data_IF_403167762235
#
_entry.id   IF_403167762235
#
_cell.length_a   1.000
_cell.length_b   1.000
_cell.length_c   1.000
_cell.angle_alpha   90.00
_cell.angle_beta   90.00
_cell.angle_gamma   90.00
#
_symmetry.space_group_name_H-M   'P 1'
#
loop_
_entity.id
_entity.type
_entity.pdbx_description
1 polymer ?
#
# COMPACT_ATOMS: atom_id res chain seq x y z
N UNK A 1 -32.50 14.42 -5.44
CA UNK A 1 -33.59 15.81 -5.41
C UNK A 1 -35.01 15.64 -6.57
N UNK A 2 -34.65 14.78 -7.49
CA UNK A 2 -35.93 13.98 -8.58
C UNK A 2 -36.36 13.04 -7.67
N UNK A 3 -36.05 12.38 -7.17
CA UNK A 3 -37.59 11.08 -6.42
C UNK A 3 -37.79 11.41 -5.43
N UNK A 4 -37.90 12.85 -4.59
CA UNK A 4 -38.35 13.42 -3.34
C UNK A 4 -39.31 14.17 -3.70
N UNK A 5 -39.13 14.97 -4.73
CA UNK A 5 -40.11 15.66 -5.85
C UNK A 5 -41.33 15.00 -6.20
N UNK A 6 -40.88 14.04 -7.31
CA UNK A 6 -42.09 13.02 -7.51
C UNK A 6 -42.60 11.99 -6.14
N UNK A 7 -41.90 12.33 -5.02
CA UNK A 7 -42.67 11.31 -4.03
C UNK A 7 -43.73 12.53 -3.71
N UNK A 8 -43.78 13.77 -3.37
CA UNK A 8 -44.46 15.28 -2.93
C UNK A 8 -45.16 15.30 -3.36
N UNK A 9 -45.15 15.46 -4.79
CA UNK A 9 -46.34 16.09 -5.51
C UNK A 9 -46.04 17.65 -5.91
N UNK A 10 -45.07 17.88 -5.89
CA UNK A 10 -44.92 19.58 -6.24
C UNK A 10 -45.21 19.65 -7.82
N UNK A 11 -45.94 20.29 -8.49
CA UNK A 11 -46.59 21.08 -9.34
C UNK A 11 -45.05 21.80 -10.36
N UNK A 12 -43.83 21.59 -9.52
CA UNK A 12 -43.17 22.39 -10.16
C UNK A 12 -42.82 21.58 -11.79
N UNK A 13 -42.75 22.30 -12.69
CA UNK A 13 -42.52 22.38 -14.33
C UNK A 13 -40.90 21.45 -14.11
N UNK A 14 -40.53 20.70 -14.89
CA UNK A 14 -39.55 20.07 -15.62
C UNK A 14 -38.16 20.86 -15.74
N UNK A 15 -38.34 22.08 -16.57
CA UNK A 15 -37.58 22.88 -16.51
C UNK A 15 -36.56 23.32 -15.59
N UNK A 16 -37.53 23.87 -14.70
CA UNK A 16 -37.06 23.97 -13.26
C UNK A 16 -36.23 23.59 -12.49
N UNK A 17 -36.27 22.04 -13.15
CA UNK A 17 -35.09 21.04 -12.27
C UNK A 17 -34.21 20.92 -12.88
N UNK A 18 -33.62 21.28 -14.10
CA UNK A 18 -32.46 21.23 -14.31
C UNK A 18 -31.68 22.61 -13.73
N UNK A 19 -31.80 23.46 -13.63
CA UNK A 19 -31.68 24.63 -12.28
C UNK A 19 -30.82 24.16 -10.93
N UNK A 20 -32.00 23.19 -10.44
CA UNK A 20 -31.34 22.41 -9.08
C UNK A 20 -30.78 21.14 -9.04
N UNK A 21 -30.79 20.34 -10.45
CA UNK A 21 -29.29 19.81 -10.65
C UNK A 21 -28.18 19.96 -10.76
N UNK A 22 -27.57 21.20 -9.30
CA UNK A 22 -26.84 21.44 -9.06
C UNK A 22 -25.22 20.08 -8.75
N UNK A 23 -25.56 19.28 -9.67
CA UNK A 23 -24.91 17.95 -9.70
C UNK A 23 -23.51 17.61 -11.02
N UNK A 24 -23.30 19.01 -11.55
CA UNK A 24 -22.09 19.10 -12.13
C UNK A 24 -21.21 20.75 -11.64
N UNK A 25 -20.66 20.33 -10.11
CA UNK A 25 -18.91 20.68 -9.89
C UNK A 25 -19.33 22.32 -10.24
N UNK A 26 -19.63 23.45 -9.45
CA UNK A 26 -19.99 24.53 -9.15
C UNK A 26 -19.82 24.95 -8.28
N UNK A 27 -19.50 25.60 -7.48
CA UNK A 27 -19.35 26.52 -6.02
C UNK A 27 -20.54 27.50 -6.83
N UNK A 28 -21.84 27.57 -6.29
CA UNK A 28 -23.16 27.88 -6.41
C UNK A 28 -23.52 28.76 -5.35
N UNK A 29 -22.93 30.59 -5.15
CA UNK A 29 -23.68 30.73 -4.40
C UNK A 29 -25.38 30.30 -3.63
N UNK A 30 -25.78 30.75 -2.66
CA UNK A 30 -27.04 30.65 -2.11
C UNK A 30 -27.86 30.47 -2.79
N UNK A 31 -28.98 29.72 -3.21
CA UNK A 31 -30.17 29.94 -4.11
C UNK A 31 -31.13 29.84 -3.41
N UNK A 32 -32.14 30.76 -3.48
CA UNK A 32 -33.46 30.98 -2.57
C UNK A 32 -34.48 30.89 -3.70
N UNK A 33 -35.58 30.20 -4.37
CA UNK A 33 -36.55 29.93 -4.66
C UNK A 33 -37.93 30.12 -4.20
N UNK A 34 -38.76 31.41 -4.58
CA UNK A 34 -39.58 31.62 -3.77
C UNK A 34 -40.66 31.09 -4.86
N UNK A 35 -41.20 29.97 -4.58
CA UNK A 35 -42.71 29.63 -5.62
C UNK A 35 -43.84 29.90 -4.97
N UNK A 36 -45.38 30.23 -5.03
CA UNK A 36 -46.81 30.37 -4.30
C UNK A 36 -46.59 29.61 -3.09
N UNK A 37 -46.60 28.46 -3.15
CA UNK A 37 -46.79 27.30 -2.36
C UNK A 37 -45.32 26.31 -1.49
N UNK A 38 -44.32 26.81 -2.29
CA UNK A 38 -43.28 26.36 -1.72
C UNK A 38 -41.74 27.31 -1.72
N UNK A 39 -41.01 26.93 -0.99
CA UNK A 39 -39.93 28.02 -0.71
C UNK A 39 -38.17 27.41 -0.48
N UNK A 40 -37.93 26.66 -1.88
CA UNK A 40 -36.45 25.89 -1.81
C UNK A 40 -35.86 26.85 -1.52
N UNK A 41 -34.48 26.22 -0.45
CA UNK A 41 -33.26 26.99 -0.12
C UNK A 41 -32.20 25.73 -0.24
N UNK A 42 -31.29 26.13 -0.82
CA UNK A 42 -29.99 25.19 -1.21
C UNK A 42 -28.71 26.16 -0.80
N UNK A 43 -28.16 25.55 0.02
CA UNK A 43 -27.24 26.31 0.39
C UNK A 43 -25.90 24.77 0.17
N UNK A 44 -24.76 25.48 0.47
CA UNK A 44 -23.66 24.58 0.46
C UNK A 44 -23.38 23.38 0.81
N UNK A 45 -24.02 23.26 2.17
CA UNK A 45 -23.95 21.93 3.27
C UNK A 45 -25.56 21.65 3.37
N UNK A 46 -26.79 22.34 3.13
CA UNK A 46 -27.84 22.10 3.87
C UNK A 46 -28.94 22.48 2.26
N UNK A 47 -29.63 21.45 2.34
CA UNK A 47 -30.95 21.29 1.35
C UNK A 47 -32.09 21.40 1.98
N UNK A 48 -33.44 22.74 2.15
CA UNK A 48 -34.44 22.99 3.09
C UNK A 48 -35.33 22.79 1.53
N UNK A 49 -36.52 22.22 1.70
CA UNK A 49 -37.64 22.42 1.20
C UNK A 49 -38.18 23.47 2.34
N UNK A 50 -39.46 24.30 1.94
CA UNK A 50 -40.11 24.89 3.57
C UNK A 50 -41.54 24.98 2.31
N UNK A 51 -42.67 23.90 2.86
CA UNK A 51 -43.94 24.37 2.67
C UNK A 51 -44.53 25.23 3.52
N UNK A 52 -45.62 25.86 2.79
CA UNK A 52 -46.90 25.83 4.21
C UNK A 52 -46.94 25.32 5.29
N UNK A 53 -47.48 23.89 5.68
CA UNK A 53 -47.15 23.31 6.81
C UNK A 53 -46.13 22.16 7.21
N UNK A 54 -45.18 22.06 6.18
CA UNK A 54 -44.01 21.42 6.50
C UNK A 54 -42.71 21.32 5.73
N UNK A 55 -41.50 21.85 7.09
CA UNK A 55 -40.06 21.51 6.59
C UNK A 55 -39.49 20.52 6.43
N UNK A 56 -39.20 19.96 5.18
CA UNK A 56 -38.45 19.06 4.71
C UNK A 56 -36.98 18.76 4.28
N UNK A 57 -36.02 18.58 4.93
CA UNK A 57 -34.10 18.54 4.75
C UNK A 57 -34.33 17.66 3.76
N UNK A 58 -33.69 18.20 2.75
CA UNK A 58 -32.81 17.40 1.53
C UNK A 58 -31.80 17.04 1.69
N UNK A 59 -31.65 16.48 3.15
CA UNK A 59 -30.22 16.22 3.75
C UNK A 59 -29.86 15.10 2.44
N UNK A 60 -29.19 14.67 2.00
CA UNK A 60 -28.47 13.60 1.39
C UNK A 60 -27.15 12.92 2.54
N UNK A 61 -27.84 11.75 3.14
CA UNK A 61 -27.09 10.93 4.32
C UNK A 61 -25.39 11.33 4.27
N UNK A 62 -24.84 12.18 4.72
CA UNK A 62 -23.55 12.82 4.74
C UNK A 62 -22.79 11.09 5.37
N UNK A 63 -22.37 10.19 5.04
CA UNK A 63 -21.94 9.43 5.39
C UNK A 63 -21.28 8.56 4.30
N UNK A 64 -21.24 9.03 2.68
CA UNK A 64 -20.26 8.40 1.93
C UNK A 64 -18.89 9.23 1.67
N UNK A 65 -19.22 10.52 1.47
CA UNK A 65 -17.53 11.18 1.11
C UNK A 65 -16.52 11.16 1.86
N UNK A 66 -16.63 11.82 3.20
CA UNK A 66 -15.52 11.50 4.22
C UNK A 66 -15.28 10.02 4.32
N UNK A 67 -15.70 9.29 4.86
CA UNK A 67 -15.41 7.29 4.74
C UNK A 67 -14.76 7.00 3.21
N UNK A 68 -15.21 7.36 2.03
CA UNK A 68 -14.24 7.34 1.09
C UNK A 68 -12.80 7.92 0.99
N UNK A 69 -12.76 9.20 1.22
CA UNK A 69 -10.99 9.98 1.32
C UNK A 69 -10.68 9.25 2.53
N UNK A 70 -11.46 9.30 3.47
CA UNK A 70 -9.97 8.31 4.47
C UNK A 70 -9.86 7.00 4.24
N UNK A 71 -10.66 6.07 3.66
CA UNK A 71 -10.33 4.66 2.38
C UNK A 71 -9.79 4.89 2.22
N UNK A 72 -9.62 5.64 1.20
CA UNK A 72 -8.49 5.76 -0.34
C UNK A 72 -7.27 6.53 0.49
N UNK A 73 -6.90 7.04 1.58
CA UNK A 73 -5.88 6.89 2.50
C UNK A 73 -5.40 5.98 3.14
N UNK A 74 -6.34 4.97 3.45
CA UNK A 74 -5.99 4.40 4.50
C UNK A 74 -5.32 2.99 3.33
N UNK A 75 -5.79 2.65 2.31
CA UNK A 75 -5.56 1.68 0.92
C UNK A 75 -4.11 2.23 0.37
N UNK A 76 -3.82 3.59 0.44
CA UNK A 76 -2.47 4.06 0.09
C UNK A 76 -1.19 3.66 1.16
N UNK A 77 -1.75 3.91 2.91
CA UNK A 77 -1.28 3.13 3.14
C UNK A 77 -0.85 2.03 3.81
N UNK A 78 -1.87 0.89 3.68
CA UNK A 78 -1.61 -0.27 3.66
C UNK A 78 -0.74 -0.83 2.77
N UNK A 79 -0.69 -0.24 1.11
CA UNK A 79 -0.11 -0.50 0.12
C UNK A 79 1.62 -0.32 0.68
N UNK A 80 1.90 1.08 1.28
CA UNK A 80 3.20 1.18 1.46
C UNK A 80 3.57 0.51 2.73
N UNK A 81 2.58 0.27 3.69
CA UNK A 81 3.09 -0.68 4.46
C UNK A 81 3.51 -2.53 4.16
N UNK A 82 3.12 -3.10 3.18
CA UNK A 82 3.25 -4.27 2.19
C UNK A 82 4.15 -4.36 1.26
N UNK A 83 4.36 -3.17 0.89
CA UNK A 83 6.05 -2.62 0.39
C UNK A 83 7.14 -2.90 0.92
N UNK A 84 6.98 -2.39 2.34
CA UNK A 84 8.03 -2.05 3.13
C UNK A 84 8.54 -3.60 3.50
N UNK A 85 7.12 -4.41 4.03
CA UNK A 85 7.47 -5.43 4.85
C UNK A 85 7.98 -6.42 3.91
N UNK A 86 7.45 -6.59 2.57
CA UNK A 86 7.95 -7.38 1.58
C UNK A 86 9.61 -7.14 1.36
N UNK A 87 9.83 -5.78 1.28
CA UNK A 87 11.34 -5.22 1.32
C UNK A 87 12.23 -5.86 2.47
N UNK A 88 11.51 -6.23 3.17
CA UNK A 88 12.42 -5.91 4.70
C UNK A 88 12.24 -7.72 4.78
N UNK A 89 11.31 -8.60 4.21
CA UNK A 89 11.63 -9.66 4.23
C UNK A 89 12.68 -10.55 3.05
N UNK A 90 12.68 -9.64 1.46
CA UNK A 90 13.86 -9.59 0.58
C UNK A 90 15.12 -9.57 1.56
N UNK A 91 15.23 -8.91 2.25
CA UNK A 91 16.91 -8.29 2.63
C UNK A 91 17.20 -9.58 3.82
N UNK A 92 16.06 -9.51 5.03
CA UNK A 92 16.28 -10.61 5.60
C UNK A 92 16.77 -11.82 4.79
N UNK A 93 16.09 -12.07 4.21
CA UNK A 93 16.44 -13.67 3.01
C UNK A 93 17.45 -13.56 2.44
N UNK A 94 18.38 -12.65 1.96
CA UNK A 94 19.48 -12.30 1.70
C UNK A 94 20.53 -12.74 2.47
N UNK A 95 20.51 -11.66 3.66
CA UNK A 95 21.40 -11.76 4.97
C UNK A 95 21.20 -13.51 5.65
N UNK A 96 20.42 -13.69 5.84
CA UNK A 96 20.17 -15.21 6.15
C UNK A 96 21.16 -16.02 5.34
N UNK A 97 20.84 -16.15 3.77
CA UNK A 97 21.82 -16.70 3.31
C UNK A 97 23.16 -16.51 2.87
N UNK A 98 23.55 -14.98 3.55
CA UNK A 98 24.80 -14.80 3.12
C UNK A 98 25.86 -15.49 4.62
N UNK A 99 24.65 -15.87 6.02
CA UNK A 99 25.12 -15.90 7.03
C UNK A 99 25.31 -17.66 6.76
N UNK A 100 25.05 -18.52 6.18
CA UNK A 100 25.04 -19.93 6.04
C UNK A 100 25.97 -20.12 5.35
N UNK A 101 26.05 -18.88 4.08
CA UNK A 101 27.67 -19.39 3.21
C UNK A 101 29.07 -19.29 3.91
N UNK A 102 29.11 -18.05 4.62
CA UNK A 102 29.75 -17.59 6.22
C UNK A 102 30.33 -19.03 6.99
N UNK A 103 28.89 -19.52 7.69
CA UNK A 103 28.76 -20.70 8.64
C UNK A 103 30.33 -21.61 7.59
N UNK A 104 30.29 -21.88 6.78
CA UNK A 104 31.67 -22.71 6.05
C UNK A 104 32.83 -22.60 6.27
N UNK A 105 32.75 -21.42 5.66
CA UNK A 105 34.31 -20.53 5.73
C UNK A 105 34.83 -19.99 7.66
N UNK A 106 33.93 -20.60 8.27
CA UNK A 106 34.20 -20.21 10.03
C UNK A 106 34.70 -21.62 9.83
N UNK A 107 33.96 -22.32 9.48
CA UNK A 107 34.41 -23.99 10.20
C UNK A 107 35.88 -24.38 9.43
N UNK A 108 36.38 -23.97 8.33
CA UNK A 108 37.63 -23.62 7.84
C UNK A 108 39.00 -23.14 8.00
N UNK A 109 38.59 -22.07 8.86
CA UNK A 109 39.06 -20.71 9.38
C UNK A 109 39.11 -21.32 11.05
N UNK A 110 38.13 -22.04 11.62
CA UNK A 110 38.46 -22.54 12.87
C UNK A 110 39.35 -23.87 12.59
N UNK A 111 39.06 -24.70 11.65
CA UNK A 111 40.48 -26.15 11.51
C UNK A 111 41.62 -25.66 11.74
N UNK A 112 42.02 -24.53 10.77
CA UNK A 112 43.68 -23.91 10.52
C UNK A 112 43.81 -22.81 11.83
N UNK A 113 43.09 -22.58 12.51
CA UNK A 113 43.00 -21.60 13.40
C UNK A 113 43.32 -22.21 14.40
N UNK A 114 42.84 -22.95 15.04
CA UNK A 114 43.54 -24.27 15.98
C UNK A 114 44.88 -24.72 16.29
N UNK A 115 45.98 -24.68 17.09
CA UNK A 115 46.72 -25.01 17.50
C UNK A 115 47.34 -26.10 17.70
N UNK A 116 46.75 -27.42 16.45
CA UNK A 116 47.23 -28.17 16.33
C UNK A 116 48.17 -29.08 15.89
N UNK A 117 49.03 -29.58 15.38
CA UNK A 117 50.06 -30.27 14.33
C UNK A 117 49.16 -30.64 13.08
N UNK A 118 49.12 -30.40 12.11
CA UNK A 118 48.40 -29.96 11.46
C UNK A 118 49.48 -30.49 10.23
N UNK A 119 49.34 -31.80 9.14
CA UNK A 119 50.28 -32.93 8.32
C UNK A 119 50.86 -31.81 7.66
N UNK A 120 52.32 -31.57 7.81
CA UNK A 120 53.44 -31.09 7.42
C UNK A 120 52.90 -30.83 5.68
N UNK A 121 51.99 -31.31 4.90
CA UNK A 121 52.10 -31.05 3.36
C UNK A 121 51.38 -30.04 3.39
N UNK A 122 50.56 -29.54 4.05
CA UNK A 122 49.30 -28.33 4.56
C UNK A 122 49.87 -26.77 4.67
N UNK A 123 50.87 -27.19 5.93
CA UNK A 123 51.22 -25.97 6.79
C UNK A 123 52.90 -25.79 5.98
N UNK A 124 53.38 -26.47 5.32
CA UNK A 124 55.14 -26.31 5.13
C UNK A 124 55.23 -25.50 3.78
N UNK A 125 53.81 -26.04 3.16
CA UNK A 125 54.40 -25.11 1.37
C UNK A 125 53.25 -24.08 1.38
N UNK A 126 53.63 -22.83 1.31
CA UNK A 126 53.37 -21.45 0.62
C UNK A 126 51.91 -21.54 -0.35
N UNK A 127 51.76 -22.56 -1.15
CA UNK A 127 51.24 -22.51 -1.88
C UNK A 127 50.00 -23.56 -1.80
N UNK A 128 50.33 -24.35 -0.88
CA UNK A 128 49.14 -25.17 -0.46
C UNK A 128 48.21 -24.74 0.38
N UNK A 129 48.64 -23.31 1.27
CA UNK A 129 47.79 -22.42 2.01
C UNK A 129 47.13 -21.41 1.13
N UNK A 130 47.59 -20.82 -0.15
CA UNK A 130 46.79 -20.31 -0.88
C UNK A 130 45.73 -21.22 -1.50
N UNK A 131 45.98 -22.60 -2.12
CA UNK A 131 45.00 -23.39 -3.05
C UNK A 131 43.92 -23.56 -1.81
N UNK A 132 44.27 -24.17 -0.52
CA UNK A 132 43.02 -23.98 0.55
C UNK A 132 41.95 -23.23 1.32
N UNK A 133 42.87 -21.98 1.25
CA UNK A 133 41.81 -20.95 1.38
C UNK A 133 41.78 -20.69 0.16
N UNK A 134 42.29 -20.42 -0.80
CA UNK A 134 41.12 -19.93 -2.47
C UNK A 134 40.22 -21.02 -2.50
N UNK A 135 40.89 -22.52 -2.44
CA UNK A 135 39.19 -23.10 -3.08
C UNK A 135 38.55 -22.71 -1.98
N UNK A 136 38.47 -22.94 -0.36
CA UNK A 136 37.02 -22.90 0.15
C UNK A 136 36.49 -21.13 -0.76
N UNK A 137 37.11 -19.92 -0.19
CA UNK A 137 36.90 -18.70 -0.77
C UNK A 137 36.00 -19.09 -2.17
N UNK A 138 36.39 -19.86 -2.76
CA UNK A 138 35.54 -20.52 -4.31
C UNK A 138 34.75 -21.13 -3.70
N UNK A 139 34.51 -21.95 -3.00
CA UNK A 139 33.34 -22.99 -2.41
C UNK A 139 32.40 -22.24 -1.80
N UNK A 140 33.08 -20.77 -0.96
CA UNK A 140 31.80 -20.28 -0.38
C UNK A 140 31.04 -19.23 -1.15
N UNK A 141 31.88 -18.86 -2.59
CA UNK A 141 31.09 -18.08 -3.61
C UNK A 141 30.08 -19.22 -4.56
N UNK A 142 30.23 -19.98 -4.66
CA UNK A 142 29.75 -21.10 -5.27
C UNK A 142 28.70 -21.84 -4.30
N UNK A 143 28.56 -21.84 -3.29
CA UNK A 143 27.22 -21.70 -2.37
C UNK A 143 26.17 -21.02 -2.28
N UNK A 144 26.25 -19.47 -1.82
CA UNK A 144 26.18 -18.43 -2.08
C UNK A 144 25.42 -18.26 -3.55
N UNK A 145 26.33 -18.62 -4.35
CA UNK A 145 25.74 -18.34 -6.08
C UNK A 145 24.60 -19.57 -6.21
N UNK A 146 24.73 -20.78 -6.30
CA UNK A 146 23.87 -21.43 -6.09
C UNK A 146 22.40 -21.31 -5.57
N UNK A 147 22.10 -20.88 -4.53
CA UNK A 147 21.22 -20.42 -3.42
C UNK A 147 20.49 -19.28 -3.81
N UNK A 148 21.35 -18.20 -4.25
CA UNK A 148 20.72 -17.44 -4.77
C UNK A 148 20.17 -17.49 -6.12
N UNK A 149 20.60 -18.46 -6.98
CA UNK A 149 20.22 -18.92 -8.35
C UNK A 149 18.87 -19.67 -7.87
N UNK A 150 18.78 -20.32 -7.29
CA UNK A 150 17.59 -21.21 -6.42
C UNK A 150 16.67 -20.23 -6.32
N UNK A 151 17.06 -19.34 -5.52
CA UNK A 151 15.74 -18.05 -4.85
C UNK A 151 15.36 -17.11 -6.18
N UNK A 152 16.06 -17.71 -7.07
CA UNK A 152 15.70 -16.59 -8.23
C UNK A 152 14.75 -17.42 -9.17
N UNK A 153 15.00 -19.14 -9.57
CA UNK A 153 14.19 -19.77 -9.95
C UNK A 153 12.99 -20.00 -9.56
N UNK A 154 12.92 -19.92 -8.27
CA UNK A 154 11.89 -20.19 -7.47
C UNK A 154 10.73 -19.42 -7.20
N UNK A 155 11.05 -18.10 -8.42
CA UNK A 155 10.47 -16.67 -8.05
C UNK A 155 9.97 -16.41 -7.06
N UNK A 156 10.73 -16.25 -5.91
CA UNK A 156 10.03 -16.10 -4.40
C UNK A 156 10.91 -14.71 -4.11
N UNK A 157 11.94 -14.46 -4.89
CA UNK A 157 12.55 -12.84 -4.92
C UNK A 157 12.44 -11.91 -6.31
#
# INVERSE_FOLDING_TARGET
>A
MCSIVISCQLEIPIRDMRLMDSALGSETLAQLLVRDNAMVFSMEHVRLIIMNDKVRTAVRPYGVNSREYIEDTEDLVNIQLDFSRNKLIRFDILITTGTFALAFFNIMTGMLGENLVLPDTITQDLWGFFLVNGGTMVFCITTFLTLVALFRWHKVL
#
